data_IF_964804864571
#
_entry.id   IF_964804864571
#
_cell.length_a   1.000
_cell.length_b   1.000
_cell.length_c   1.000
_cell.angle_alpha   90.00
_cell.angle_beta   90.00
_cell.angle_gamma   90.00
#
_symmetry.space_group_name_H-M   'P 1'
#
loop_
_entity.id
_entity.type
_entity.pdbx_description
1 polymer ?
#
# COMPACT_ATOMS: atom_id res chain seq x y z
N UNK A 1 -5.63 0.90 -3.04
CA UNK A 1 -5.31 1.14 -1.83
C UNK A 1 -5.82 -0.34 -1.22
N UNK A 2 -4.66 -1.19 -0.48
CA UNK A 2 -4.87 -2.76 0.29
C UNK A 2 -6.32 -2.06 1.12
N UNK A 3 -7.31 -2.62 1.14
CA UNK A 3 -8.29 -2.42 1.52
C UNK A 3 -8.02 -3.10 3.08
N UNK A 4 -8.28 -2.51 4.09
CA UNK A 4 -7.56 -2.93 5.24
C UNK A 4 -8.78 -3.14 6.55
N UNK A 5 -9.00 -4.47 7.01
CA UNK A 5 -9.71 -4.48 8.34
C UNK A 5 -9.13 -4.67 9.85
N UNK A 6 -9.25 -3.39 10.33
CA UNK A 6 -9.11 -2.91 11.70
C UNK A 6 -8.97 -3.51 12.62
N UNK A 7 -8.39 -4.62 13.29
CA UNK A 7 -8.81 -4.81 14.93
C UNK A 7 -9.47 -4.17 15.95
N UNK A 8 -10.23 -4.34 16.87
CA UNK A 8 -10.52 -4.13 17.96
C UNK A 8 -9.20 -3.69 18.81
N UNK A 9 -8.48 -2.59 19.75
CA UNK A 9 -7.43 -2.20 20.44
C UNK A 9 -7.79 -2.95 21.65
N UNK A 10 -7.17 -4.19 22.20
CA UNK A 10 -7.48 -4.42 23.46
C UNK A 10 -6.65 -4.09 24.34
N UNK A 11 -7.78 -3.87 25.45
CA UNK A 11 -7.39 -3.16 26.73
C UNK A 11 -5.97 -3.02 27.22
N UNK A 12 -5.79 -4.23 26.96
CA UNK A 12 -3.96 -4.75 27.56
C UNK A 12 -2.78 -3.94 26.81
N UNK A 13 -3.19 -3.42 25.92
CA UNK A 13 -2.06 -2.73 25.03
C UNK A 13 -2.23 -1.25 25.15
N UNK A 14 -3.52 -0.92 25.53
CA UNK A 14 -4.07 0.61 25.11
C UNK A 14 -2.59 1.39 26.15
N UNK A 15 -2.13 2.60 25.69
CA UNK A 15 -1.22 3.36 26.57
C UNK A 15 -0.14 2.68 26.68
N UNK A 16 0.02 1.55 26.66
CA UNK A 16 1.38 1.04 26.91
C UNK A 16 2.32 0.71 25.35
N UNK A 17 2.01 0.70 23.94
CA UNK A 17 2.22 1.04 22.64
C UNK A 17 2.14 2.07 22.41
N UNK A 18 3.21 2.64 21.38
CA UNK A 18 2.60 3.49 20.29
C UNK A 18 1.83 3.27 19.26
N UNK A 19 1.12 4.59 18.92
CA UNK A 19 0.26 3.95 17.93
C UNK A 19 0.97 3.56 16.55
N UNK A 20 2.44 3.89 16.15
CA UNK A 20 2.61 3.75 15.04
C UNK A 20 3.02 1.87 15.66
N UNK A 21 3.71 1.68 16.39
CA UNK A 21 4.09 0.14 16.66
C UNK A 21 2.70 -0.92 16.76
N UNK A 22 1.93 -0.17 17.06
CA UNK A 22 0.17 -0.85 16.91
C UNK A 22 0.06 -1.07 15.77
N UNK A 23 -0.03 -0.14 14.78
CA UNK A 23 -0.59 -0.03 13.09
C UNK A 23 0.32 -1.16 12.37
N UNK A 24 1.87 -0.82 12.62
CA UNK A 24 2.44 -1.63 11.68
C UNK A 24 2.69 -3.84 12.56
N UNK A 25 1.73 -3.40 13.43
CA UNK A 25 1.47 -4.47 14.41
C UNK A 25 0.42 -5.12 13.01
N UNK A 26 -0.85 -4.15 13.45
CA UNK A 26 -2.04 -4.44 12.42
C UNK A 26 -1.79 -5.08 10.91
N UNK A 27 -0.83 -3.96 10.48
CA UNK A 27 -1.54 -3.74 9.12
C UNK A 27 0.38 -4.23 8.32
N UNK A 28 1.35 -3.96 8.87
CA UNK A 28 2.42 -4.02 8.42
C UNK A 28 3.18 -3.14 8.75
N UNK A 29 4.43 -3.24 7.98
CA UNK A 29 5.43 -1.74 7.54
C UNK A 29 5.04 -0.98 5.93
N UNK A 30 3.95 -0.94 5.79
CA UNK A 30 3.74 -0.27 4.42
C UNK A 30 2.71 1.24 4.78
N UNK A 31 3.06 2.11 4.03
CA UNK A 31 1.72 3.23 3.78
C UNK A 31 0.93 2.70 3.68
N UNK A 32 -0.48 3.05 4.53
CA UNK A 32 -2.11 2.64 4.45
C UNK A 32 -2.24 3.24 3.23
N UNK A 33 -1.46 4.00 2.57
CA UNK A 33 -2.53 4.81 1.06
C UNK A 33 -1.64 4.44 0.30
N UNK A 34 -0.09 4.72 -0.01
CA UNK A 34 0.48 4.47 -1.45
C UNK A 34 1.19 2.75 -1.75
N UNK A 35 0.96 2.51 -0.09
CA UNK A 35 1.22 0.69 -0.17
C UNK A 35 2.65 0.70 -0.21
N UNK A 36 3.31 1.81 -0.31
CA UNK A 36 5.42 1.67 -0.14
C UNK A 36 5.70 0.98 1.06
N UNK A 37 6.66 0.56 1.41
CA UNK A 37 7.36 0.11 2.25
C UNK A 37 7.69 0.76 3.16
N UNK A 38 7.99 0.98 4.49
CA UNK A 38 8.43 2.26 5.47
C UNK A 38 9.49 1.46 6.01
N UNK A 39 10.95 1.83 5.30
CA UNK A 39 11.83 1.07 6.23
C UNK A 39 12.50 2.15 7.08
N UNK A 40 12.22 3.14 6.90
CA UNK A 40 13.00 4.35 7.87
C UNK A 40 12.10 5.26 8.96
N UNK A 41 11.62 6.13 8.18
CA UNK A 41 10.55 7.15 8.50
C UNK A 41 9.38 6.98 8.25
N UNK A 42 8.26 7.36 8.99
CA UNK A 42 6.70 7.08 9.13
C UNK A 42 6.21 7.97 10.06
N UNK A 43 5.01 8.13 9.48
CA UNK A 43 4.12 9.08 10.49
C UNK A 43 3.06 8.13 10.87
N UNK A 44 2.18 8.98 11.88
CA UNK A 44 1.00 8.53 12.17
C UNK A 44 -0.40 9.76 11.92
N UNK A 45 -1.18 9.23 10.98
CA UNK A 45 -2.01 10.25 10.14
C UNK A 45 -3.31 10.16 11.02
N UNK A 46 -3.54 11.38 12.05
CA UNK A 46 -5.10 11.23 12.36
C UNK A 46 -6.47 11.74 10.92
N UNK A 47 -7.49 10.34 10.54
CA UNK A 47 -8.40 11.15 9.40
C UNK A 47 -9.16 11.57 10.00
N UNK A 48 -9.83 11.82 11.52
CA UNK A 48 -10.65 13.30 12.18
C UNK A 48 -10.01 14.53 12.03
N UNK A 49 -8.55 14.82 12.23
CA UNK A 49 -8.19 16.05 12.24
C UNK A 49 -7.23 16.21 11.00
N UNK A 50 -7.26 15.74 10.57
CA UNK A 50 -5.96 15.67 9.54
C UNK A 50 -4.65 15.83 9.48
N UNK A 51 -3.73 15.71 10.64
CA UNK A 51 -2.94 15.98 11.15
C UNK A 51 -2.27 14.52 11.38
N UNK A 52 -0.85 15.31 11.59
CA UNK A 52 -0.04 13.79 12.23
C UNK A 52 0.33 14.16 13.62
N UNK A 53 0.35 12.57 14.12
CA UNK A 53 0.78 12.91 15.60
C UNK A 53 1.66 13.09 16.24
N UNK A 54 1.93 14.01 17.23
CA UNK A 54 3.57 14.27 17.60
C UNK A 54 3.37 12.73 18.13
N UNK A 55 4.80 12.25 18.42
CA UNK A 55 5.34 11.26 18.07
C UNK A 55 5.01 9.82 19.48
N UNK A 56 4.46 10.11 20.43
CA UNK A 56 3.87 9.26 21.99
C UNK A 56 2.48 8.92 22.34
N UNK A 57 1.76 9.79 21.88
CA UNK A 57 0.17 9.45 22.13
C UNK A 57 -0.79 10.07 21.52
N UNK A 58 -1.52 8.86 21.44
CA UNK A 58 -2.72 8.77 20.54
C UNK A 58 -4.41 8.45 21.32
N UNK A 59 -4.92 8.99 21.82
CA UNK A 59 -6.30 8.70 22.18
C UNK A 59 -7.00 7.51 21.88
N UNK A 60 -7.46 6.57 22.36
CA UNK A 60 -8.26 5.55 22.15
C UNK A 60 -8.99 5.75 21.66
N UNK A 61 -9.95 6.71 21.45
CA UNK A 61 -10.67 6.87 20.46
C UNK A 61 -11.08 7.43 18.88
N UNK A 62 -9.26 8.11 18.78
CA UNK A 62 -8.55 7.84 17.83
C UNK A 62 -8.30 6.77 16.95
N UNK A 63 -8.11 5.65 17.47
CA UNK A 63 -7.54 4.34 16.59
C UNK A 63 -8.35 3.78 15.71
N UNK A 64 -9.70 4.35 15.32
CA UNK A 64 -10.26 4.21 13.90
C UNK A 64 -9.84 5.28 12.88
N UNK A 65 -9.25 5.87 13.34
CA UNK A 65 -8.87 6.90 12.38
C UNK A 65 -7.10 7.22 12.31
N UNK A 66 -6.47 6.00 12.79
CA UNK A 66 -5.21 5.98 12.81
C UNK A 66 -4.18 5.30 11.43
N UNK A 67 -3.81 6.17 10.68
CA UNK A 67 -3.06 5.41 9.55
C UNK A 67 -1.47 5.71 9.36
N UNK A 68 -0.98 4.49 9.20
CA UNK A 68 0.63 4.93 8.15
C UNK A 68 1.02 6.17 7.21
N UNK A 69 1.75 6.43 7.26
CA UNK A 69 1.98 7.50 5.74
C UNK A 69 3.48 7.11 5.90
N UNK A 70 3.98 7.11 4.60
CA UNK A 70 5.40 7.46 3.88
C UNK A 70 5.95 8.84 4.11
N UNK A 71 6.77 8.78 3.78
CA UNK A 71 7.70 10.38 3.57
C UNK A 71 6.82 10.80 2.62
N UNK A 72 6.65 10.25 1.26
CA UNK A 72 5.99 11.09 0.03
C UNK A 72 4.64 11.80 0.51
N UNK A 73 4.10 10.66 0.72
CA UNK A 73 2.11 10.83 1.39
C UNK A 73 1.93 11.76 2.50
N UNK A 74 2.88 11.95 3.41
CA UNK A 74 3.03 12.93 4.62
C UNK A 74 3.66 14.51 4.03
N UNK A 75 4.20 14.40 3.16
CA UNK A 75 4.60 15.69 2.72
C UNK A 75 3.65 15.85 1.62
N UNK A 76 3.11 15.27 0.41
CA UNK A 76 1.93 15.85 -0.28
C UNK A 76 1.23 16.29 0.60
N UNK A 77 0.62 15.32 1.90
CA UNK A 77 -0.60 16.08 3.03
C UNK A 77 -0.32 17.00 3.14
N UNK A 78 1.02 17.51 4.06
CA UNK A 78 1.55 18.95 4.48
C UNK A 78 1.72 19.81 3.26
N UNK A 79 1.52 20.00 1.98
CA UNK A 79 1.06 20.60 0.86
C UNK A 79 -0.24 20.90 0.83
N UNK A 80 -1.07 20.21 1.34
CA UNK A 80 -2.39 19.79 0.91
C UNK A 80 -3.58 20.57 2.03
N UNK A 81 -3.22 21.74 2.22
CA UNK A 81 -3.55 22.38 3.71
C UNK A 81 -4.73 22.88 3.63
N UNK A 82 -6.20 22.50 2.35
CA UNK A 82 -7.38 23.07 2.48
C UNK A 82 -8.46 22.28 2.22
N UNK A 83 -8.12 20.58 2.05
CA UNK A 83 -9.05 19.19 2.18
C UNK A 83 -9.67 18.76 3.63
N UNK A 84 -10.73 18.81 3.65
CA UNK A 84 -11.99 18.30 4.62
C UNK A 84 -11.27 16.52 4.81
N UNK A 85 -10.38 16.27 5.94
CA UNK A 85 -10.31 14.98 5.49
C UNK A 85 -11.81 14.05 5.89
N UNK A 86 -12.75 14.15 5.91
CA UNK A 86 -14.00 13.86 6.05
C UNK A 86 -14.28 13.38 4.71
N UNK A 87 -13.68 13.97 3.62
CA UNK A 87 -13.99 13.56 2.15
C UNK A 87 -13.17 12.44 1.70
N UNK A 88 -11.87 12.48 2.20
CA UNK A 88 -11.06 11.53 1.52
C UNK A 88 -11.73 10.03 1.73
N UNK A 89 -11.66 9.37 0.70
CA UNK A 89 -11.75 7.62 0.93
C UNK A 89 -10.45 7.14 1.62
N UNK A 90 -10.68 6.76 3.08
CA UNK A 90 -9.97 5.48 3.51
C UNK A 90 -9.96 4.12 3.03
N UNK A 91 -8.46 3.52 3.32
CA UNK A 91 -8.08 2.19 2.95
C UNK A 91 -9.09 0.72 3.93
N UNK A 92 -10.08 1.85 4.81
CA UNK A 92 -11.16 0.47 5.71
C UNK A 92 -12.55 0.76 5.30
N UNK A 93 -12.76 1.58 4.75
CA UNK A 93 -14.25 1.53 3.89
C UNK A 93 -14.37 0.36 3.09
N UNK A 94 -15.95 0.14 2.70
CA UNK A 94 -15.95 -0.59 2.06
C UNK A 94 -15.72 -0.38 0.38
N UNK A 95 -15.31 -1.24 -1.06
CA UNK A 95 -14.96 -1.26 -2.07
C UNK A 95 -14.01 -0.04 -1.97
N UNK A 96 -13.10 0.41 -1.56
CA UNK A 96 -11.78 0.98 -1.35
C UNK A 96 -11.08 0.13 -2.66
N UNK A 97 -10.75 -0.99 -2.63
CA UNK A 97 -10.44 -1.81 -3.52
C UNK A 97 -11.20 -2.60 -4.14
N UNK A 98 -11.46 -3.53 -5.13
CA UNK A 98 -12.29 -4.25 -5.60
C UNK A 98 -12.04 -5.23 -6.58
N UNK A 99 -11.83 -6.22 -6.99
CA UNK A 99 -11.72 -6.78 -8.39
C UNK A 99 -12.98 -6.92 -9.74
N UNK A 100 -13.93 -7.38 -8.93
CA UNK A 100 -15.23 -7.46 -9.26
C UNK A 100 -16.15 -6.34 -10.06
N UNK A 101 -15.92 -5.06 -9.89
CA UNK A 101 -16.13 -4.05 -10.66
C UNK A 101 -16.31 -2.61 -10.03
N UNK A 102 -16.79 -3.09 -8.32
CA UNK A 102 -17.42 -1.63 -7.35
C UNK A 102 -16.18 -0.53 -7.06
N UNK A 103 -14.82 -1.04 -7.34
CA UNK A 103 -13.91 -0.62 -6.53
C UNK A 103 -13.79 1.16 -7.03
N UNK A 104 -13.78 1.45 -5.87
CA UNK A 104 -13.72 2.96 -6.31
C UNK A 104 -11.93 3.67 -6.42
N UNK A 105 -10.79 2.72 -6.07
CA UNK A 105 -9.73 3.11 -6.83
C UNK A 105 -9.67 2.27 -7.78
N UNK A 106 -9.15 2.07 -8.93
CA UNK A 106 -8.56 1.44 -10.26
C UNK A 106 -7.08 1.56 -10.58
N UNK A 107 -6.24 0.51 -11.07
CA UNK A 107 -5.17 0.49 -10.87
C UNK A 107 -4.52 0.02 -12.55
N UNK A 108 -4.08 0.62 -13.29
CA UNK A 108 -3.92 0.41 -14.86
C UNK A 108 -2.50 0.52 -15.20
N UNK A 109 -1.80 -0.51 -16.12
CA UNK A 109 -0.49 -0.37 -16.46
C UNK A 109 -0.22 0.88 -17.69
N UNK A 110 -0.18 1.88 -18.07
CA UNK A 110 -0.41 2.05 -19.51
C UNK A 110 1.14 3.03 -19.47
N UNK A 111 1.59 3.53 -20.99
CA UNK A 111 2.93 4.19 -21.11
C UNK A 111 2.50 5.68 -20.67
N UNK A 112 3.54 6.25 -20.64
CA UNK A 112 3.59 7.86 -19.90
C UNK A 112 4.78 8.38 -20.94
N UNK A 113 4.58 9.50 -20.97
CA UNK A 113 5.89 10.65 -21.27
C UNK A 113 6.44 10.81 -20.05
N UNK A 114 7.62 10.69 -20.02
CA UNK A 114 8.73 11.13 -18.79
C UNK A 114 9.20 11.97 -19.64
N UNK A 115 9.37 12.99 -18.48
CA UNK A 115 10.52 14.28 -19.27
C UNK A 115 10.99 14.80 -17.66
N UNK A 116 12.12 14.60 -18.23
CA UNK A 116 13.41 14.86 -17.31
C UNK A 116 13.63 16.43 -17.46
N UNK A 117 13.77 17.43 -16.45
CA UNK A 117 14.24 18.44 -16.35
C UNK A 117 15.07 19.27 -15.59
N UNK A 118 16.34 20.08 -16.33
CA UNK A 118 16.96 20.54 -15.64
C UNK A 118 17.10 21.67 -14.42
N UNK A 119 17.87 22.37 -13.77
CA UNK A 119 17.64 23.27 -12.64
C UNK A 119 16.96 24.41 -13.45
N UNK A 120 17.16 24.54 -14.92
CA UNK A 120 16.63 26.09 -15.43
C UNK A 120 14.66 25.51 -15.48
N UNK A 121 14.97 24.24 -15.68
CA UNK A 121 13.30 23.45 -16.08
C UNK A 121 12.94 23.00 -17.53
N UNK A 122 14.30 23.26 -18.20
CA UNK A 122 14.28 22.71 -19.47
C UNK A 122 14.27 21.30 -19.78
N UNK A 123 13.89 20.60 -20.70
CA UNK A 123 13.35 19.60 -20.91
C UNK A 123 15.00 18.34 -21.17
N UNK A 124 15.61 17.63 -20.62
CA UNK A 124 17.01 17.08 -20.74
C UNK A 124 16.74 16.11 -21.86
N UNK A 125 16.02 15.28 -21.67
CA UNK A 125 15.13 13.86 -22.36
C UNK A 125 14.15 14.03 -21.92
N UNK A 126 13.53 12.61 -23.14
CA UNK A 126 11.75 12.36 -23.31
C UNK A 126 11.75 11.08 -23.58
N UNK A 127 11.25 10.01 -23.04
CA UNK A 127 11.11 8.82 -23.23
C UNK A 127 9.51 8.23 -22.58
N UNK A 128 9.27 7.14 -23.24
CA UNK A 128 7.96 6.32 -22.94
C UNK A 128 8.31 5.66 -21.67
N UNK A 129 7.49 5.42 -20.75
CA UNK A 129 8.25 4.82 -19.73
C UNK A 129 6.66 4.14 -19.25
N UNK A 130 6.54 2.59 -19.08
CA UNK A 130 5.45 1.62 -18.37
C UNK A 130 4.75 2.37 -17.08
N UNK A 131 3.91 2.75 -16.89
CA UNK A 131 3.71 2.89 -15.80
C UNK A 131 2.15 2.88 -14.89
N UNK A 132 1.83 2.28 -14.27
CA UNK A 132 0.81 1.83 -12.95
C UNK A 132 0.77 3.40 -12.30
N UNK A 133 -0.67 3.72 -13.06
CA UNK A 133 -1.90 4.80 -12.24
C UNK A 133 -2.24 4.49 -11.86
N UNK A 134 -3.13 4.86 -10.91
CA UNK A 134 -4.54 5.17 -9.50
C UNK A 134 -5.10 6.16 -10.04
N UNK A 135 -6.92 5.38 -10.42
CA UNK A 135 -7.64 6.35 -11.00
C UNK A 135 -8.60 6.01 -10.17
N UNK A 136 -9.44 7.14 -9.40
CA UNK A 136 -10.53 7.30 -8.66
C UNK A 136 -11.83 7.23 -9.62
N UNK A 137 -13.24 6.58 -9.01
CA UNK A 137 -14.02 6.42 -9.69
C UNK A 137 -15.27 7.82 -8.85
N UNK A 138 -14.83 8.01 -7.83
CA UNK A 138 -15.52 8.90 -6.83
C UNK A 138 -14.82 10.50 -6.96
N UNK A 139 -15.46 11.01 -6.34
CA UNK A 139 -14.65 12.53 -5.93
C UNK A 139 -14.29 12.22 -4.64
N UNK A 140 -14.47 11.10 -3.59
CA UNK A 140 -13.75 10.85 -2.42
C UNK A 140 -12.23 10.10 -3.21
N UNK A 141 -12.31 9.37 -4.11
CA UNK A 141 -11.08 8.72 -4.44
C UNK A 141 -10.18 9.56 -5.34
N UNK A 142 -10.71 10.73 -5.77
CA UNK A 142 -10.05 11.87 -7.24
C UNK A 142 -9.29 12.49 -5.49
N UNK A 143 -10.28 12.96 -4.75
CA UNK A 143 -9.57 13.30 -3.70
C UNK A 143 -8.65 12.96 -2.79
N UNK A 144 -8.70 11.68 -2.75
CA UNK A 144 -7.64 11.05 -1.86
C UNK A 144 -6.15 11.13 -2.85
N UNK A 145 -6.40 10.54 -4.17
CA UNK A 145 -4.99 10.44 -4.64
C UNK A 145 -4.57 11.39 -5.37
N UNK A 146 -5.20 13.22 -4.86
CA UNK A 146 -4.89 14.31 -4.93
C UNK A 146 -3.98 15.02 -3.43
N UNK A 147 -4.83 14.61 -2.68
CA UNK A 147 -4.05 15.11 -1.64
C UNK A 147 -3.03 14.36 -1.13
N UNK A 148 -2.67 12.90 -1.06
CA UNK A 148 -1.69 12.16 -0.70
C UNK A 148 -0.46 11.73 -2.24
N UNK A 149 -1.05 12.50 -3.22
CA UNK A 149 0.11 12.68 -4.37
C UNK A 149 0.58 10.90 -5.29
N UNK A 150 -1.07 10.15 -4.80
CA UNK A 150 -0.81 8.99 -4.81
C UNK A 150 -0.17 8.02 -6.65
N UNK A 151 -0.40 9.32 -7.08
CA UNK A 151 0.23 8.79 -8.73
C UNK A 151 2.17 9.95 -8.57
N UNK A 152 2.62 10.21 -7.97
CA UNK A 152 3.67 10.84 -7.62
C UNK A 152 3.36 12.52 -7.83
N UNK A 153 4.05 13.48 -7.09
CA UNK A 153 3.79 14.90 -7.24
C UNK A 153 4.35 15.05 -8.74
N UNK A 154 4.96 14.47 -9.55
CA UNK A 154 5.35 14.97 -10.81
C UNK A 154 4.46 14.22 -12.01
N UNK A 155 3.50 13.82 -11.52
CA UNK A 155 2.01 13.15 -12.13
C UNK A 155 1.63 14.74 -12.31
N UNK A 156 0.87 14.87 -14.24
CA UNK A 156 0.45 16.04 -14.54
C UNK A 156 -1.05 15.22 -15.19
N UNK A 157 -1.96 14.91 -14.66
CA UNK A 157 -3.37 14.44 -15.17
C UNK A 157 -4.08 14.90 -16.48
N UNK A 158 -3.44 16.31 -16.79
CA UNK A 158 -4.12 17.06 -17.85
C UNK A 158 -3.55 16.40 -18.77
N UNK A 159 -2.23 17.08 -18.83
CA UNK A 159 -1.48 15.93 -20.28
C UNK A 159 -1.04 14.62 -20.22
N UNK A 160 -1.26 14.03 -18.78
CA UNK A 160 -1.34 12.50 -18.98
C UNK A 160 0.37 12.36 -19.10
N UNK A 161 1.71 13.20 -18.26
CA UNK A 161 2.92 13.32 -18.54
C UNK A 161 3.14 12.73 -17.40
N UNK A 162 4.62 12.76 -16.96
CA UNK A 162 5.40 12.91 -16.04
C UNK A 162 6.70 13.91 -16.00
N UNK A 163 7.05 15.59 -14.98
CA UNK A 163 7.82 15.84 -15.34
C UNK A 163 8.69 15.95 -13.96
N UNK A 164 9.58 15.54 -14.26
CA UNK A 164 10.72 15.18 -13.05
C UNK A 164 11.53 15.94 -12.87
N UNK A 165 11.53 16.93 -11.98
CA UNK A 165 13.38 17.58 -12.03
C UNK A 165 14.06 16.65 -11.65
N UNK A 166 15.90 17.00 -13.01
CA UNK A 166 16.53 16.10 -12.62
C UNK A 166 17.11 15.43 -11.28
N UNK A 167 17.69 16.55 -10.38
CA UNK A 167 18.17 16.41 -8.83
C UNK A 167 16.78 15.21 -8.49
N UNK A 168 16.25 15.56 -8.35
CA UNK A 168 14.54 14.73 -7.80
C UNK A 168 14.70 13.24 -8.15
N UNK A 169 15.28 12.85 -9.54
CA UNK A 169 15.54 11.83 -10.52
C UNK A 169 16.74 11.24 -9.80
N UNK A 170 18.01 11.97 -9.91
CA UNK A 170 18.79 11.49 -9.43
C UNK A 170 19.10 11.10 -7.63
N UNK A 171 18.62 11.60 -6.71
CA UNK A 171 17.98 11.54 -6.09
C UNK A 171 16.84 10.59 -5.10
N UNK A 172 16.12 9.81 -6.28
CA UNK A 172 15.26 8.55 -6.04
C UNK A 172 13.88 9.61 -4.95
N UNK A 173 13.68 10.74 -4.69
CA UNK A 173 12.84 11.01 -3.93
C UNK A 173 11.53 10.20 -4.21
N UNK A 174 10.50 10.29 -4.87
CA UNK A 174 9.42 9.76 -5.37
C UNK A 174 9.54 8.59 -6.38
N UNK A 175 10.05 7.61 -5.66
CA UNK A 175 10.15 6.18 -6.69
C UNK A 175 8.42 5.39 -6.75
N UNK A 176 7.55 6.10 -5.87
CA UNK A 176 6.52 5.64 -5.84
C UNK A 176 5.86 4.74 -7.32
N UNK A 177 5.70 5.64 -7.97
CA UNK A 177 5.02 4.74 -9.13
C UNK A 177 6.54 3.90 -10.05
N UNK A 178 7.55 4.12 -10.00
CA UNK A 178 8.29 2.97 -10.38
C UNK A 178 7.76 1.68 -9.89
N UNK A 179 8.61 1.83 -8.40
CA UNK A 179 7.96 0.68 -7.87
C UNK A 179 6.92 -0.10 -7.70
N UNK A 180 5.73 0.55 -7.55
CA UNK A 180 4.43 -0.10 -8.21
C UNK A 180 4.38 -0.60 -9.63
N UNK A 181 5.11 0.09 -10.61
CA UNK A 181 5.14 -0.34 -11.95
C UNK A 181 5.65 -2.10 -11.79
N UNK A 182 6.61 -1.76 -11.07
CA UNK A 182 7.63 -3.06 -10.84
C UNK A 182 6.90 -4.13 -10.44
N UNK A 183 6.42 -4.00 -9.49
CA UNK A 183 5.78 -5.16 -8.58
C UNK A 183 4.58 -5.24 -9.21
N UNK A 184 3.58 -4.65 -10.35
CA UNK A 184 3.01 -5.16 -10.72
C UNK A 184 3.07 -5.99 -12.50
N UNK A 185 4.43 -5.57 -12.45
CA UNK A 185 5.14 -6.56 -14.10
C UNK A 185 5.89 -7.97 -13.35
N UNK A 186 6.46 -7.33 -12.25
CA UNK A 186 6.61 -8.94 -10.99
C UNK A 186 5.80 -9.74 -11.19
N UNK A 187 4.33 -9.65 -10.81
CA UNK A 187 3.30 -10.14 -10.62
C UNK A 187 2.74 -10.67 -11.70
N UNK A 188 2.64 -10.07 -12.71
CA UNK A 188 2.09 -10.77 -13.73
C UNK A 188 3.24 -11.63 -14.77
N UNK A 189 4.50 -11.60 -13.89
CA UNK A 189 5.30 -12.43 -14.56
C UNK A 189 5.47 -13.35 -13.46
N UNK A 190 4.99 -13.62 -11.96
CA UNK A 190 4.57 -14.67 -11.61
C UNK A 190 3.51 -15.44 -11.60
N UNK A 191 2.34 -14.65 -11.65
CA UNK A 191 1.12 -14.99 -12.23
C UNK A 191 1.08 -15.92 -13.28
N UNK A 192 2.09 -15.63 -14.33
CA UNK A 192 2.22 -16.65 -15.65
C UNK A 192 2.89 -18.08 -15.02
N UNK A 193 4.21 -17.81 -13.97
CA UNK A 193 5.12 -19.03 -13.41
C UNK A 193 3.93 -19.65 -12.48
N UNK A 194 2.71 -19.43 -12.17
CA UNK A 194 2.05 -20.27 -11.06
C UNK A 194 1.24 -21.27 -12.10
N UNK A 195 0.57 -20.27 -13.11
CA UNK A 195 0.02 -21.23 -14.07
C UNK A 195 0.96 -22.52 -14.79
N UNK A 196 2.12 -22.05 -15.11
CA UNK A 196 2.70 -22.76 -15.35
C UNK A 196 3.11 -24.83 -14.56
N UNK A 197 3.65 -23.69 -13.11
CA UNK A 197 4.21 -24.90 -12.61
C UNK A 197 3.38 -26.26 -12.14
N UNK A 198 1.80 -25.92 -12.43
CA UNK A 198 1.04 -26.93 -11.92
C UNK A 198 1.25 -28.49 -12.76
N UNK A 199 1.87 -28.04 -14.60
CA UNK A 199 2.43 -29.06 -14.99
C UNK A 199 3.47 -29.71 -14.80
N UNK A 200 4.19 -29.33 -13.61
CA UNK A 200 5.57 -29.56 -13.10
C UNK A 200 5.61 -29.95 -11.27
N UNK A 201 4.68 -29.57 -10.29
CA UNK A 201 4.35 -30.28 -9.67
C UNK A 201 5.25 -28.78 -8.46
N UNK A 202 5.61 -27.70 -8.93
CA UNK A 202 6.14 -26.77 -8.21
C UNK A 202 4.92 -25.40 -8.02
N UNK A 203 3.91 -25.87 -7.78
CA UNK A 203 2.82 -25.12 -7.26
C UNK A 203 2.97 -24.07 -6.05
N UNK A 204 3.59 -25.09 -4.93
CA UNK A 204 3.74 -24.72 -3.49
C UNK A 204 4.31 -23.79 -3.39
N UNK A 205 5.57 -23.91 -3.91
CA UNK A 205 6.81 -23.22 -4.19
C UNK A 205 6.90 -21.70 -5.13
N UNK A 206 6.03 -22.14 -5.99
CA UNK A 206 5.73 -20.45 -6.59
C UNK A 206 4.91 -19.98 -6.23
N UNK A 207 3.55 -20.63 -5.56
CA UNK A 207 2.75 -19.73 -4.54
C UNK A 207 3.57 -18.84 -3.86
N UNK A 208 4.28 -19.42 -3.09
CA UNK A 208 5.10 -18.60 -2.08
C UNK A 208 6.11 -17.66 -2.15
N UNK A 209 7.04 -17.90 -3.24
CA UNK A 209 7.56 -16.97 -3.77
C UNK A 209 6.48 -15.80 -4.12
N UNK A 210 5.39 -16.16 -4.90
CA UNK A 210 4.76 -15.19 -5.32
C UNK A 210 4.32 -14.46 -3.86
N UNK A 211 3.82 -14.76 -3.28
CA UNK A 211 2.71 -14.32 -1.96
C UNK A 211 4.29 -13.63 -1.05
N UNK A 212 5.64 -13.83 -1.06
CA UNK A 212 6.99 -13.00 -0.51
C UNK A 212 6.84 -12.00 -1.23
N UNK A 213 7.04 -11.81 -2.14
CA UNK A 213 7.68 -10.90 -3.80
C UNK A 213 6.61 -9.88 -3.15
N UNK A 214 5.00 -10.31 -3.01
CA UNK A 214 4.19 -9.07 -2.65
C UNK A 214 4.11 -8.91 -1.96
N UNK A 215 4.11 -9.50 -0.73
CA UNK A 215 4.34 -9.27 0.91
C UNK A 215 5.84 -7.97 1.00
N UNK A 216 6.69 -8.72 0.36
CA UNK A 216 7.93 -7.82 0.71
C UNK A 216 8.27 -6.22 -0.47
N UNK A 217 7.58 -6.37 -1.50
CA UNK A 217 7.71 -5.11 -2.42
C UNK A 217 6.49 -3.61 -1.99
N UNK A 218 5.36 -4.60 -1.09
CA UNK A 218 4.16 -3.46 -1.07
C UNK A 218 3.64 -3.50 -2.30
N UNK A 219 2.70 -2.06 -2.51
CA UNK A 219 2.18 -2.29 -3.88
C UNK A 219 1.22 -3.50 -3.83
N UNK A 220 0.33 -4.30 -2.75
CA UNK A 220 -1.22 -5.27 -2.87
C UNK A 220 -1.54 -4.84 -3.83
N UNK A 221 -2.61 -4.28 -4.05
CA UNK A 221 -3.61 -3.85 -5.10
C UNK A 221 -3.23 -3.84 -6.41
N UNK A 222 -1.62 -3.43 -6.86
CA UNK A 222 -0.98 -3.62 -8.12
C UNK A 222 -0.85 -4.52 -8.29
N UNK A 223 -0.30 -5.85 -7.66
CA UNK A 223 -0.20 -6.89 -7.66
C UNK A 223 -1.19 -7.82 -7.31
N UNK A 224 -2.30 -7.33 -6.57
CA UNK A 224 -3.50 -8.36 -6.94
C UNK A 224 -4.58 -8.02 -8.68
N UNK A 225 -4.16 -6.92 -8.54
CA UNK A 225 -4.96 -6.27 -10.40
C UNK A 225 -4.32 -7.05 -11.13
N UNK A 226 -2.85 -6.98 -11.29
CA UNK A 226 -1.86 -7.75 -12.09
C UNK A 226 -2.57 -9.33 -12.21
N UNK A 227 -2.52 -9.66 -10.91
CA UNK A 227 -2.59 -11.21 -10.77
C UNK A 227 -4.25 -11.56 -11.13
N UNK A 228 -4.95 -10.60 -11.49
CA UNK A 228 -6.29 -11.16 -11.84
C UNK A 228 -6.80 -11.90 -12.55
N UNK A 229 -5.89 -12.04 -13.90
CA UNK A 229 -6.04 -12.42 -15.09
C UNK A 229 -5.52 -13.88 -14.82
N UNK A 230 -4.54 -14.48 -13.80
CA UNK A 230 -4.99 -16.00 -13.16
C UNK A 230 -6.30 -16.75 -13.44
N UNK A 231 -7.22 -15.84 -13.22
CA UNK A 231 -9.00 -16.20 -13.28
C UNK A 231 -9.40 -17.01 -12.22
N UNK A 232 -8.91 -17.96 -11.56
CA UNK A 232 -9.12 -18.71 -10.46
C UNK A 232 -8.38 -17.83 -9.06
N UNK A 233 -9.85 -17.74 -8.21
CA UNK A 233 -9.94 -17.38 -6.95
C UNK A 233 -9.29 -17.77 -5.96
N UNK A 234 -9.11 -19.18 -5.53
CA UNK A 234 -8.90 -19.84 -5.05
C UNK A 234 -7.41 -19.63 -4.60
N UNK A 235 -6.59 -19.95 -6.11
CA UNK A 235 -5.08 -19.37 -5.94
C UNK A 235 -4.77 -17.79 -5.77
N UNK A 236 -5.42 -16.58 -6.68
CA UNK A 236 -5.16 -15.28 -5.47
C UNK A 236 -5.57 -15.45 -3.87
N UNK A 237 -6.65 -16.10 -3.58
CA UNK A 237 -6.81 -16.40 -2.18
C UNK A 237 -5.41 -16.42 -1.30
N UNK A 238 -4.77 -18.27 -2.21
CA UNK A 238 -3.84 -18.45 -1.47
C UNK A 238 -2.71 -17.89 -1.19
N UNK A 239 -2.49 -16.17 -2.08
CA UNK A 239 -1.44 -15.50 -2.67
C UNK A 239 -1.38 -14.48 -1.97
N UNK A 240 -2.43 -14.08 -1.89
CA UNK A 240 -3.01 -12.30 -1.47
C UNK A 240 -3.82 -12.51 0.05
N UNK A 241 -4.35 -13.47 0.65
CA UNK A 241 -4.99 -13.56 1.99
C UNK A 241 -4.48 -15.05 2.89
N UNK A 242 -4.34 -15.70 2.21
CA UNK A 242 -4.12 -17.05 2.91
C UNK A 242 -2.97 -17.06 3.95
N UNK A 243 -2.47 -17.04 5.07
CA UNK A 243 -1.20 -17.50 6.40
C UNK A 243 -0.45 -18.64 5.42
N UNK A 244 0.71 -18.44 5.40
CA UNK A 244 1.24 -19.54 5.25
C UNK A 244 1.65 -20.54 6.11
N UNK A 245 1.66 -20.41 7.02
CA UNK A 245 1.37 -21.26 8.75
C UNK A 245 1.00 -21.01 9.82
N UNK A 246 0.31 -21.75 10.47
CA UNK A 246 -0.50 -21.47 11.90
C UNK A 246 0.59 -20.71 12.86
N UNK A 247 0.79 -19.12 13.03
CA UNK A 247 1.96 -18.36 13.53
C UNK A 247 2.06 -19.24 15.23
N UNK A 248 3.48 -19.93 15.11
CA UNK A 248 4.32 -19.80 15.86
C UNK A 248 4.02 -19.02 17.45
N UNK A 249 4.43 -19.61 18.30
CA UNK A 249 4.20 -18.60 19.28
C UNK A 249 5.16 -17.77 19.99
N UNK A 250 6.05 -17.63 18.73
CA UNK A 250 7.99 -16.88 18.73
C UNK A 250 8.00 -15.73 18.34
N UNK A 251 7.10 -15.30 17.68
CA UNK A 251 7.41 -13.66 17.25
C UNK A 251 6.97 -12.64 17.50
N UNK A 252 8.11 -11.96 17.96
CA UNK A 252 8.54 -10.69 18.72
C UNK A 252 8.37 -9.46 17.78
N UNK A 253 6.76 -8.88 17.92
CA UNK A 253 7.11 -7.85 16.75
C UNK A 253 7.86 -6.62 18.17
N UNK A 254 8.55 -5.26 17.37
CA UNK A 254 9.72 -4.66 17.93
C UNK A 254 8.73 -3.92 19.30
N UNK A 255 8.90 -4.07 20.73
CA UNK A 255 7.98 -3.15 21.67
C UNK A 255 7.09 -4.57 22.24
N UNK A 256 6.50 -5.26 21.16
CA UNK A 256 5.27 -6.33 22.05
C UNK A 256 5.72 -7.46 22.66
N UNK A 257 4.86 -7.87 23.62
CA UNK A 257 5.32 -9.21 24.99
C UNK A 257 4.71 -10.56 23.46
N UNK A 258 5.47 -11.40 22.84
CA UNK A 258 4.75 -12.24 21.84
C UNK A 258 3.67 -13.23 22.50
N UNK A 259 3.11 -13.07 23.65
CA UNK A 259 1.62 -13.78 24.83
C UNK A 259 0.70 -12.47 23.85
N UNK A 260 0.97 -10.94 23.41
CA UNK A 260 0.34 -9.73 23.36
C UNK A 260 -0.23 -9.95 22.22
N UNK A 261 1.23 -9.71 21.48
CA UNK A 261 0.74 -10.06 19.51
C UNK A 261 -0.39 -11.10 19.19
N UNK A 262 0.11 -12.20 19.97
CA UNK A 262 -0.99 -13.32 19.20
C UNK A 262 -2.36 -13.21 19.60
N UNK A 263 -2.89 -11.86 20.37
CA UNK A 263 -4.55 -11.74 20.82
C UNK A 263 -5.10 -10.22 20.06
N UNK A 264 -4.06 -9.79 19.40
CA UNK A 264 -4.19 -8.58 18.36
C UNK A 264 -4.29 -9.58 16.73
N UNK A 265 -5.74 -9.46 16.37
CA UNK A 265 -5.94 -9.39 15.52
C UNK A 265 -5.78 -8.78 14.10
N UNK A 266 -4.15 -8.70 13.82
CA UNK A 266 -3.89 -7.71 13.01
C UNK A 266 -2.58 -8.88 12.45
N UNK A 267 -2.13 -9.66 13.36
CA UNK A 267 -0.73 -10.51 12.82
C UNK A 267 -0.04 -11.36 14.24
N UNK A 268 -0.40 -12.74 13.93
CA UNK A 268 0.21 -13.39 14.03
C UNK A 268 1.42 -12.94 12.95
N UNK A 269 2.83 -13.19 13.64
CA UNK A 269 3.87 -13.36 12.28
C UNK A 269 3.55 -14.37 11.16
N UNK A 270 4.43 -14.39 9.87
CA UNK A 270 3.62 -14.97 8.72
C UNK A 270 2.73 -14.62 7.89
N UNK A 271 1.80 -13.63 8.46
CA UNK A 271 0.38 -13.31 7.71
C UNK A 271 1.45 -11.93 6.25
N UNK A 272 1.56 -12.29 5.55
CA UNK A 272 2.27 -11.19 4.49
C UNK A 272 1.31 -9.99 4.36
N UNK A 273 0.19 -9.88 4.28
CA UNK A 273 -0.66 -8.77 4.04
C UNK A 273 -1.55 -9.03 5.55
N UNK A 274 -0.65 -8.44 6.89
CA UNK A 274 -1.78 -8.66 8.12
C UNK A 274 -3.06 -7.37 7.59
N UNK A 275 -4.36 -7.51 8.38
CA UNK A 275 -5.25 -6.51 8.13
C UNK A 275 -5.74 -6.56 7.16
N UNK A 276 -5.62 -7.17 6.14
CA UNK A 276 -6.26 -7.37 4.80
C UNK A 276 -7.43 -7.89 4.57
N UNK A 277 -8.52 -7.16 3.76
CA UNK A 277 -9.55 -7.88 3.92
C UNK A 277 -9.53 -8.73 2.71
N UNK A 278 -10.94 -9.87 2.97
CA UNK A 278 -10.42 -10.98 1.54
C UNK A 278 -11.43 -10.36 0.57
N UNK A 279 -11.16 -9.96 -1.12
CA UNK A 279 -11.73 -9.44 -1.38
C UNK A 279 -11.66 -10.37 -3.09
N UNK A 280 -11.48 -11.76 -2.70
CA UNK A 280 -11.26 -12.70 -3.71
C UNK A 280 -12.54 -13.49 -3.69
N UNK A 281 -13.47 -13.32 -3.04
CA UNK A 281 -14.90 -14.23 -2.78
C UNK A 281 -15.74 -14.08 -3.78
#
# INVERSE_FOLDING_TARGET
>A
MRPLLRPPLPDQVRGRYTAASLLMSAFGHFCAFCERPLPDQHWVWNARTGTCLDRESYDVDDWSHLYLLDHNCHQAQQASSAIDPGTLLLPTEENVFDLHGESQLHYSLQPLLRTLLDDDARPVTHELVPSVLINGRSARALATIDYFKLNTRYYDDETQTLRIPWQDHLSLEDRRMEQRTRTWLEAEALAKRVLRSFSYGLESVVIEQFRQMAGLSGYWSAAATAAARMRDPGLRRRIFVDAAESAGRDVFIEGFNPGESALFRGSGPHHTFPGTRNVFE
#
